data_IF_050659350959
#
_entry.id   IF_050659350959
#
_cell.length_a   1.000
_cell.length_b   1.000
_cell.length_c   1.000
_cell.angle_alpha   90.00
_cell.angle_beta   90.00
_cell.angle_gamma   90.00
#
_symmetry.space_group_name_H-M   'P 1'
#
loop_
_entity.id
_entity.type
_entity.pdbx_description
1 polymer ?
#
# COMPACT_ATOMS: atom_id res chain seq x y z
N UNK A 1 -13.00 13.18 -11.70
CA UNK A 1 -12.93 14.52 -11.19
C UNK A 1 -13.49 15.72 -11.17
N UNK A 2 -14.51 15.23 -11.49
CA UNK A 2 -15.65 17.06 -11.73
C UNK A 2 -14.85 18.58 -12.20
N UNK A 3 -13.26 18.50 -12.74
CA UNK A 3 -13.01 18.99 -12.69
C UNK A 3 -11.65 19.88 -11.55
N UNK A 4 -11.72 19.25 -10.20
CA UNK A 4 -11.15 18.93 -9.08
C UNK A 4 -9.46 19.08 -9.78
N UNK A 5 -8.75 19.87 -9.41
CA UNK A 5 -7.17 18.94 -8.78
C UNK A 5 -6.80 18.24 -7.93
N UNK A 6 -6.54 17.10 -8.20
CA UNK A 6 -5.85 16.28 -6.95
C UNK A 6 -4.35 16.17 -7.28
N UNK A 7 -3.91 16.36 -6.21
CA UNK A 7 -2.49 15.88 -5.75
C UNK A 7 -2.14 15.04 -4.50
N UNK A 8 -1.04 13.93 -4.83
CA UNK A 8 -1.17 13.21 -3.88
C UNK A 8 0.40 13.39 -3.08
N UNK A 9 0.36 14.17 -1.69
CA UNK A 9 1.16 14.66 -0.96
C UNK A 9 2.08 13.24 -0.69
N UNK A 10 1.00 12.18 0.12
CA UNK A 10 1.74 11.00 0.58
C UNK A 10 0.84 9.92 0.66
N UNK A 11 0.97 8.82 0.15
CA UNK A 11 0.60 7.88 -0.46
C UNK A 11 -0.30 6.81 0.93
N UNK A 12 0.37 7.48 1.91
CA UNK A 12 -0.03 6.52 3.33
C UNK A 12 0.31 5.36 3.76
N UNK A 13 -0.13 4.28 4.24
CA UNK A 13 0.41 2.92 4.01
C UNK A 13 -0.87 1.77 3.16
N UNK A 14 0.19 0.85 2.68
CA UNK A 14 -1.18 0.38 1.73
C UNK A 14 -1.06 -0.99 2.92
N UNK A 15 -2.78 -1.15 3.01
CA UNK A 15 -3.30 -2.20 3.63
C UNK A 15 -2.81 -3.59 2.79
N UNK A 16 -2.85 -5.00 3.35
CA UNK A 16 -3.05 -6.03 2.95
C UNK A 16 -4.19 -7.28 3.40
N UNK A 17 -4.96 -6.24 4.37
CA UNK A 17 -6.13 -7.17 4.77
C UNK A 17 -7.24 -6.61 4.69
N UNK A 18 -8.06 -6.80 5.78
CA UNK A 18 -9.79 -6.19 5.41
C UNK A 18 -9.83 -4.95 5.59
N UNK A 19 -10.14 -3.99 4.55
CA UNK A 19 -10.55 -2.62 4.92
C UNK A 19 -10.30 -1.90 3.53
N UNK A 20 -10.41 -0.78 4.01
CA UNK A 20 -8.97 0.36 2.52
C UNK A 20 -7.58 0.17 2.18
N UNK A 21 -7.53 -0.04 0.69
CA UNK A 21 -6.19 -0.06 0.18
C UNK A 21 -5.00 0.52 0.81
N UNK A 22 -5.56 1.88 1.06
CA UNK A 22 -4.60 1.95 1.89
C UNK A 22 -4.71 3.57 2.82
N UNK A 23 -4.52 3.18 4.08
CA UNK A 23 -4.38 3.91 4.99
C UNK A 23 -3.97 5.53 5.48
N UNK A 24 -4.54 6.52 5.92
CA UNK A 24 -3.52 7.51 6.46
C UNK A 24 -2.93 8.36 5.00
N UNK A 25 -3.44 7.89 3.82
CA UNK A 25 -2.88 8.88 2.70
C UNK A 25 -3.12 10.53 3.12
N UNK A 26 -2.22 11.21 2.49
CA UNK A 26 -2.65 12.98 2.40
C UNK A 26 -2.66 13.38 1.08
N UNK A 27 -3.82 14.02 0.87
CA UNK A 27 -4.04 14.13 -0.60
C UNK A 27 -4.62 15.79 -0.13
N UNK A 28 -3.92 16.78 -1.22
CA UNK A 28 -4.66 18.18 -1.52
C UNK A 28 -5.39 18.07 -3.00
N UNK A 29 -7.05 18.15 -2.66
CA UNK A 29 -8.17 18.26 -3.40
C UNK A 29 -8.60 19.67 -3.60
N UNK A 30 -8.38 20.60 -4.88
CA UNK A 30 -8.37 22.28 -4.78
C UNK A 30 -6.95 22.10 -4.20
N UNK A 31 -7.42 23.24 -2.85
CA UNK A 31 -6.66 23.91 -1.87
C UNK A 31 -6.97 23.46 -0.66
N UNK A 32 -7.79 22.42 -0.45
CA UNK A 32 -7.76 21.47 0.79
C UNK A 32 -6.83 20.40 0.66
N UNK A 33 -6.25 20.30 1.92
CA UNK A 33 -5.16 19.20 2.09
C UNK A 33 -6.07 18.36 2.71
N UNK A 34 -6.17 17.57 2.66
CA UNK A 34 -7.42 15.99 3.23
C UNK A 34 -6.36 14.87 3.78
N UNK A 35 -6.80 14.25 4.93
CA UNK A 35 -5.91 12.94 5.31
C UNK A 35 -6.55 11.90 6.07
N UNK A 36 -7.06 10.79 5.20
CA UNK A 36 -8.05 9.75 5.41
C UNK A 36 -7.41 8.40 4.71
N UNK A 37 -8.26 7.43 4.21
CA UNK A 37 -8.28 6.59 3.51
C UNK A 37 -8.30 6.54 1.78
N UNK A 38 -7.34 5.39 1.28
CA UNK A 38 -7.97 6.07 -0.17
C UNK A 38 -8.25 4.01 -0.49
N UNK A 39 -8.95 3.72 -1.49
CA UNK A 39 -9.64 2.88 -2.06
C UNK A 39 -9.48 2.99 -3.83
N UNK A 40 -9.43 1.15 -4.02
CA UNK A 40 -8.69 1.55 -5.67
C UNK A 40 -9.87 0.52 -6.31
N UNK A 41 -10.41 0.91 -7.38
CA UNK A 41 -11.65 -0.22 -8.06
C UNK A 41 -11.17 0.03 -9.66
N UNK A 42 -11.46 -1.41 -10.00
CA UNK A 42 -11.44 -0.91 -11.43
C UNK A 42 -12.67 -0.52 -12.24
N UNK A 43 -13.60 -0.03 -11.91
CA UNK A 43 -15.02 0.84 -11.59
C UNK A 43 -15.45 1.16 -10.79
N UNK A 44 -15.95 2.63 -11.17
CA UNK A 44 -16.55 3.15 -9.70
C UNK A 44 -17.77 1.89 -9.30
N UNK A 45 -18.30 1.67 -9.96
CA UNK A 45 -19.60 0.38 -9.77
C UNK A 45 -19.11 -0.75 -8.37
N UNK A 46 -17.93 -1.08 -8.84
CA UNK A 46 -17.41 -1.86 -7.89
C UNK A 46 -17.31 -1.41 -6.60
N UNK A 47 -17.40 -0.03 -6.11
CA UNK A 47 -18.34 0.03 -4.70
C UNK A 47 -18.66 -0.36 -3.87
N UNK A 48 -20.05 -0.21 -4.42
CA UNK A 48 -21.55 -0.68 -4.70
C UNK A 48 -21.25 -2.59 -4.49
N UNK A 49 -20.62 -3.30 -5.37
CA UNK A 49 -20.74 -4.33 -5.96
C UNK A 49 -20.06 -5.14 -4.59
N UNK A 50 -19.09 -4.42 -3.83
CA UNK A 50 -18.15 -4.95 -2.75
C UNK A 50 -19.10 -4.31 -1.07
N UNK A 51 -20.18 -3.27 -1.03
CA UNK A 51 -21.22 -3.41 -0.57
C UNK A 51 -20.34 -1.96 0.34
N UNK A 52 -19.61 -1.41 -0.11
CA UNK A 52 -18.46 -0.54 0.95
C UNK A 52 -19.40 1.01 1.17
N UNK A 53 -20.44 1.11 0.41
CA UNK A 53 -21.49 1.65 0.80
C UNK A 53 -22.03 1.78 2.59
N UNK A 54 -22.36 0.13 3.14
CA UNK A 54 -22.89 -0.13 4.09
C UNK A 54 -21.80 -0.08 5.14
N UNK A 55 -20.13 -0.47 4.71
CA UNK A 55 -19.35 -0.55 5.62
C UNK A 55 -18.68 0.92 6.52
N UNK A 56 -18.76 0.97 7.88
CA UNK A 56 -18.12 1.97 8.31
C UNK A 56 -16.83 2.39 8.40
N UNK A 57 -16.42 0.84 7.95
CA UNK A 57 -14.78 0.82 7.82
C UNK A 57 -14.20 1.69 6.87
N UNK A 58 -15.16 2.03 5.41
CA UNK A 58 -14.86 2.87 4.52
C UNK A 58 -15.40 4.44 4.77
N UNK A 59 -15.66 4.63 5.82
CA UNK A 59 -16.44 6.28 6.27
C UNK A 59 -15.07 7.17 6.07
N UNK A 60 -14.09 6.77 6.66
CA UNK A 60 -12.94 7.70 6.22
C UNK A 60 -11.93 7.34 4.90
N UNK A 61 -12.72 6.64 3.95
CA UNK A 61 -11.88 7.10 2.64
C UNK A 61 -12.63 8.56 1.80
N UNK A 62 -11.24 8.77 1.30
CA UNK A 62 -10.94 10.48 0.87
C UNK A 62 -10.96 10.39 -0.33
N UNK A 63 -10.49 9.55 -0.86
CA UNK A 63 -10.23 9.48 -2.57
C UNK A 63 -10.94 8.02 -2.89
N UNK A 64 -11.60 7.89 -4.26
CA UNK A 64 -11.50 6.57 -5.13
C UNK A 64 -10.89 6.79 -6.22
N UNK A 65 -9.95 5.91 -6.36
CA UNK A 65 -9.22 5.66 -7.47
C UNK A 65 -9.73 4.88 -8.25
N UNK A 66 -9.75 4.71 -9.52
CA UNK A 66 -10.70 4.05 -10.40
C UNK A 66 -10.20 3.87 -11.99
N UNK A 67 -10.11 2.57 -12.80
CA UNK A 67 -10.02 2.57 -13.78
C UNK A 67 -10.82 3.50 -15.01
N UNK A 68 -12.04 3.20 -14.29
CA UNK A 68 -12.96 3.86 -15.35
C UNK A 68 -14.42 4.30 -14.27
N UNK A 69 -14.70 5.84 -14.16
CA UNK A 69 -15.72 6.49 -13.51
C UNK A 69 -17.05 6.20 -14.39
N UNK A 70 -17.58 5.52 -13.73
CA UNK A 70 -18.85 5.02 -14.75
C UNK A 70 -20.04 5.05 -13.62
N UNK A 71 -20.12 5.65 -12.17
CA UNK A 71 -20.95 5.81 -11.15
C UNK A 71 -20.18 6.36 -9.91
N UNK A 72 -21.14 7.67 -9.24
CA UNK A 72 -20.65 8.04 -8.41
C UNK A 72 -20.58 7.29 -7.23
N UNK A 73 -19.46 7.78 -6.38
CA UNK A 73 -19.76 6.81 -5.20
C UNK A 73 -19.43 7.60 -3.80
N UNK A 74 -20.45 6.70 -2.73
CA UNK A 74 -20.95 7.27 -1.48
C UNK A 74 -20.36 6.33 0.08
N UNK A 75 -20.23 7.33 1.06
CA UNK A 75 -20.20 6.59 1.97
C UNK A 75 -21.08 5.95 3.08
N UNK A 76 -21.33 5.17 4.05
CA UNK A 76 -22.44 4.82 4.69
C UNK A 76 -23.48 6.06 5.28
N UNK A 77 -22.77 7.10 4.84
CA UNK A 77 -23.61 8.34 5.84
C UNK A 77 -24.45 9.51 4.45
N UNK A 78 -24.10 8.96 3.57
CA UNK A 78 -24.11 9.62 1.96
C UNK A 78 -23.71 10.83 1.74
N UNK A 79 -22.12 10.41 2.55
CA UNK A 79 -21.43 11.65 2.09
C UNK A 79 -20.86 10.93 0.80
N UNK A 80 -20.73 12.16 -0.53
CA UNK A 80 -20.37 11.66 -1.80
C UNK A 80 -18.30 11.77 -1.51
N UNK A 81 -17.93 10.51 -2.33
CA UNK A 81 -16.27 10.87 -2.42
C UNK A 81 -15.94 11.15 -3.30
N UNK A 82 -14.45 11.55 -3.55
CA UNK A 82 -13.64 12.17 -4.63
C UNK A 82 -13.41 11.03 -5.29
N UNK A 83 -13.71 11.36 -6.84
CA UNK A 83 -12.95 9.69 -7.76
C UNK A 83 -12.22 10.60 -8.31
N UNK A 84 -11.03 10.08 -8.61
CA UNK A 84 -9.72 10.28 -9.81
C UNK A 84 -9.94 8.76 -10.94
N UNK A 85 -9.64 9.27 -12.16
CA UNK A 85 -9.57 7.98 -13.32
C UNK A 85 -8.15 8.00 -12.88
N UNK A 86 -7.90 6.92 -12.93
CA UNK A 86 -6.27 6.29 -13.13
C UNK A 86 -6.10 6.33 -14.50
N UNK A 87 -5.45 7.05 -15.50
CA UNK A 87 -4.36 6.50 -17.01
C UNK A 87 -2.93 6.04 -17.05
N UNK A 88 -3.03 5.00 -17.42
CA UNK A 88 -2.34 4.47 -17.30
C UNK A 88 -1.55 3.69 -18.91
N UNK A 89 -0.23 3.90 -19.07
CA UNK A 89 -0.13 2.87 -20.43
C UNK A 89 -0.43 1.50 -20.53
N UNK A 90 -0.97 1.39 -21.17
CA UNK A 90 -1.63 -0.25 -21.69
C UNK A 90 -0.31 -1.25 -21.78
N UNK A 91 0.97 -0.96 -22.07
CA UNK A 91 2.40 -1.82 -22.32
C UNK A 91 2.29 -2.30 -20.65
N UNK A 92 1.79 -1.28 -19.75
CA UNK A 92 2.25 -1.68 -18.03
C UNK A 92 1.18 -2.77 -18.33
N UNK A 93 -0.14 -3.25 -18.39
CA UNK A 93 -1.13 -4.18 -18.21
C UNK A 93 -0.30 -5.38 -18.94
N UNK A 94 -0.06 -4.92 -20.28
CA UNK A 94 0.63 -6.58 -21.12
C UNK A 94 1.51 -7.01 -20.48
N UNK A 95 2.94 -6.10 -19.83
CA UNK A 95 3.94 -6.77 -19.05
C UNK A 95 3.52 -7.20 -17.78
N UNK A 96 2.16 -6.70 -17.16
CA UNK A 96 2.11 -7.28 -15.90
C UNK A 96 1.38 -9.40 -16.26
N UNK A 97 0.36 -9.04 -17.14
CA UNK A 97 -0.59 -10.22 -17.69
C UNK A 97 0.58 -11.26 -18.04
N UNK A 98 1.94 -10.68 -18.62
CA UNK A 98 2.72 -11.22 -19.21
C UNK A 98 3.61 -12.18 -17.83
N UNK A 99 4.15 -11.35 -17.04
CA UNK A 99 4.45 -11.71 -15.64
C UNK A 99 3.62 -12.39 -15.20
N UNK A 100 2.38 -12.60 -15.01
CA UNK A 100 1.43 -13.84 -14.25
C UNK A 100 1.69 -14.68 -14.97
N UNK A 101 1.27 -15.39 -16.50
CA UNK A 101 2.01 -16.41 -16.92
C UNK A 101 3.04 -17.45 -17.18
N UNK A 102 4.16 -16.98 -16.25
CA UNK A 102 5.14 -17.69 -16.29
C UNK A 102 5.40 -18.54 -14.74
N UNK A 103 4.79 -19.55 -14.53
CA UNK A 103 4.77 -20.80 -13.53
C UNK A 103 5.79 -21.32 -12.55
N UNK A 104 7.06 -20.93 -13.19
CA UNK A 104 8.16 -21.88 -12.25
C UNK A 104 9.35 -21.17 -12.34
N UNK A 105 9.77 -19.90 -12.67
CA UNK A 105 10.66 -18.48 -13.04
C UNK A 105 10.42 -17.59 -11.82
N UNK A 106 11.06 -16.79 -11.39
CA UNK A 106 10.71 -15.74 -11.38
C UNK A 106 10.44 -14.49 -12.29
N UNK A 107 9.18 -13.91 -12.09
CA UNK A 107 8.75 -13.22 -12.89
C UNK A 107 9.67 -11.88 -13.77
N UNK A 108 10.58 -11.50 -12.93
CA UNK A 108 11.83 -10.71 -13.52
C UNK A 108 12.92 -11.67 -14.54
N UNK A 109 12.86 -12.88 -14.40
CA UNK A 109 13.95 -14.14 -14.89
C UNK A 109 14.75 -13.32 -16.30
N UNK A 110 13.45 -12.88 -17.07
CA UNK A 110 14.16 -12.24 -18.40
C UNK A 110 15.13 -11.41 -18.49
N UNK A 111 15.11 -10.14 -17.46
CA UNK A 111 15.71 -9.42 -17.37
C UNK A 111 16.55 -9.29 -16.64
N UNK A 112 16.70 -10.44 -15.38
CA UNK A 112 17.82 -10.93 -14.90
C UNK A 112 18.98 -11.35 -15.79
N UNK A 113 18.92 -12.18 -16.65
CA UNK A 113 19.80 -12.69 -17.57
C UNK A 113 20.85 -11.64 -18.25
N UNK A 114 20.24 -10.60 -18.43
CA UNK A 114 21.00 -9.70 -18.84
C UNK A 114 21.37 -8.52 -18.15
N UNK A 115 21.97 -8.58 -16.50
CA UNK A 115 22.40 -7.79 -15.49
C UNK A 115 24.13 -8.74 -15.30
N UNK A 116 24.69 -8.09 -15.50
CA UNK A 116 25.73 -8.39 -15.06
C UNK A 116 26.27 -8.66 -13.40
N UNK A 117 26.74 -9.97 -13.65
CA UNK A 117 26.78 -10.40 -11.91
C UNK A 117 27.51 -9.77 -11.14
N UNK A 118 28.56 -9.18 -11.71
CA UNK A 118 29.08 -7.75 -10.49
C UNK A 118 27.66 -6.75 -9.97
N UNK A 119 27.25 -6.30 -10.77
CA UNK A 119 26.11 -5.38 -10.68
C UNK A 119 24.73 -6.24 -10.19
N UNK A 120 24.70 -7.47 -9.93
CA UNK A 120 23.43 -8.12 -9.19
C UNK A 120 23.89 -8.37 -7.51
N UNK A 121 25.48 -8.71 -7.44
CA UNK A 121 25.67 -8.77 -6.13
C UNK A 121 25.88 -7.08 -5.26
N UNK A 122 26.14 -6.23 -6.00
CA UNK A 122 25.93 -5.27 -5.86
C UNK A 122 24.86 -4.44 -5.13
N UNK A 123 23.75 -5.40 -6.04
CA UNK A 123 22.32 -5.01 -5.86
C UNK A 123 21.86 -5.74 -4.45
N UNK A 124 22.15 -6.78 -4.44
CA UNK A 124 21.73 -7.63 -3.58
C UNK A 124 22.37 -7.52 -2.12
N UNK A 125 23.57 -6.90 -1.76
CA UNK A 125 24.04 -6.58 -1.35
C UNK A 125 23.96 -5.21 -0.41
N UNK A 126 23.56 -4.45 -1.38
CA UNK A 126 22.66 -3.30 -1.36
C UNK A 126 21.25 -3.42 -0.32
N UNK A 127 20.64 -4.54 -0.80
CA UNK A 127 18.99 -4.75 -0.37
C UNK A 127 19.65 -5.44 0.98
N UNK A 128 20.53 -6.42 0.96
CA UNK A 128 20.67 -6.82 2.54
C UNK A 128 20.89 -5.59 3.60
N UNK A 129 21.97 -4.89 2.89
CA UNK A 129 22.34 -3.90 4.26
C UNK A 129 21.18 -2.95 4.53
N UNK A 130 19.80 -2.14 3.35
CA UNK A 130 18.85 -1.75 3.74
C UNK A 130 17.79 -2.36 4.75
N UNK A 131 17.85 -3.77 4.15
CA UNK A 131 16.89 -4.50 5.59
C UNK A 131 17.76 -4.89 7.33
N UNK A 132 18.81 -4.67 7.08
CA UNK A 132 19.50 -5.08 8.55
C UNK A 132 19.83 -3.57 8.50
N UNK A 133 19.45 -2.43 7.95
CA UNK A 133 19.83 -0.43 8.61
C UNK A 133 18.17 -0.79 9.59
N UNK A 134 16.68 -1.44 8.54
CA UNK A 134 15.60 -0.95 8.95
C UNK A 134 15.44 -2.16 10.44
N UNK A 135 15.65 -3.16 10.33
CA UNK A 135 15.45 -3.99 11.58
C UNK A 135 16.14 -3.42 12.30
N UNK A 136 17.35 -2.94 12.44
CA UNK A 136 18.41 -2.23 13.76
C UNK A 136 17.20 -1.02 14.16
N UNK A 137 16.72 0.20 12.93
CA UNK A 137 15.92 1.13 13.45
C UNK A 137 14.27 0.23 14.71
N UNK A 138 13.96 -0.81 14.21
CA UNK A 138 12.73 -0.99 14.86
C UNK A 138 12.94 -1.78 15.95
N UNK A 139 14.38 -2.34 16.51
CA UNK A 139 14.87 -2.45 17.32
C UNK A 139 15.62 -1.41 18.36
N UNK A 140 15.84 -0.04 17.70
CA UNK A 140 16.00 0.77 18.80
C UNK A 140 14.71 1.79 19.13
N UNK A 141 13.85 1.33 18.50
CA UNK A 141 13.01 2.00 18.99
C UNK A 141 12.17 1.36 19.93
N UNK A 142 12.62 0.13 20.04
CA UNK A 142 11.61 -0.43 21.22
C UNK A 142 12.56 -0.55 22.25
N UNK A 143 13.78 -0.86 22.25
CA UNK A 143 15.03 -0.29 23.10
C UNK A 143 14.60 1.37 24.13
N UNK A 144 14.56 2.24 22.89
CA UNK A 144 14.12 3.38 23.97
C UNK A 144 12.89 2.95 24.81
N UNK A 145 11.96 2.41 24.46
CA UNK A 145 10.01 2.08 24.56
C UNK A 145 10.70 1.43 26.38
N UNK A 146 11.51 0.32 26.45
CA UNK A 146 11.75 -0.22 27.01
C UNK A 146 12.97 0.07 28.43
N UNK A 147 13.05 1.78 27.81
CA UNK A 147 14.13 1.92 28.51
C UNK A 147 15.68 1.40 28.62
N UNK A 148 15.95 0.67 27.65
CA UNK A 148 17.41 0.21 26.91
C UNK A 148 17.52 -1.30 28.09
N UNK A 149 15.95 -1.88 27.98
CA UNK A 149 16.16 -3.14 28.41
C UNK A 149 16.15 -4.23 27.15
N UNK A 150 17.72 -5.03 27.49
CA UNK A 150 17.46 -5.73 25.88
C UNK A 150 17.13 -7.04 26.46
N UNK A 151 16.50 -7.81 27.50
CA UNK A 151 15.25 -8.73 27.42
C UNK A 151 14.25 -8.62 27.10
N UNK A 152 13.51 -7.67 27.71
CA UNK A 152 12.34 -6.93 27.10
C UNK A 152 12.53 -6.71 25.93
N UNK A 153 12.91 -5.92 25.41
CA UNK A 153 13.26 -6.15 23.66
C UNK A 153 13.35 -7.28 22.92
N UNK A 154 14.26 -7.93 23.61
CA UNK A 154 14.34 -9.02 22.96
C UNK A 154 13.24 -9.74 23.14
N UNK A 155 12.67 -10.32 24.18
CA UNK A 155 11.25 -11.20 24.40
C UNK A 155 9.50 -10.08 23.81
N UNK A 156 10.01 -9.08 23.40
CA UNK A 156 8.84 -8.44 22.58
C UNK A 156 8.86 -9.03 21.02
N UNK A 157 10.68 -8.55 20.21
CA UNK A 157 10.83 -8.77 18.92
C UNK A 157 10.17 -10.33 19.19
N UNK A 158 10.60 -11.58 20.09
CA UNK A 158 10.21 -12.80 19.71
C UNK A 158 8.82 -13.01 19.82
N UNK A 159 8.03 -12.56 20.47
CA UNK A 159 6.52 -12.61 20.30
C UNK A 159 6.23 -12.06 19.36
N UNK A 160 6.53 -10.82 18.54
CA UNK A 160 6.32 -10.17 17.65
C UNK A 160 5.98 -11.14 16.04
N UNK A 161 7.77 -11.97 16.13
CA UNK A 161 7.65 -12.47 15.09
C UNK A 161 7.37 -14.24 15.20
N UNK A 162 6.92 -14.25 16.41
CA UNK A 162 6.32 -15.63 16.18
C UNK A 162 4.46 -15.54 15.78
N UNK A 163 3.81 -14.77 16.18
CA UNK A 163 2.80 -14.50 15.84
C UNK A 163 2.11 -14.01 14.59
N UNK A 164 3.27 -13.77 13.74
CA UNK A 164 3.09 -13.28 12.27
C UNK A 164 2.60 -11.98 11.78
N UNK A 165 2.53 -11.73 10.87
CA UNK A 165 1.79 -9.90 10.75
C UNK A 165 0.69 -9.68 11.27
N UNK A 166 -0.21 -10.48 11.13
CA UNK A 166 -1.73 -9.83 12.12
C UNK A 166 -1.85 -9.78 13.03
N UNK A 167 -1.50 -10.63 13.90
CA UNK A 167 -1.25 -10.65 15.39
C UNK A 167 0.18 -9.62 15.86
N UNK A 168 0.65 -8.85 15.42
CA UNK A 168 2.35 -8.23 15.53
C UNK A 168 1.96 -7.02 16.27
N UNK A 169 1.05 -6.51 16.63
CA UNK A 169 0.85 -5.24 16.97
C UNK A 169 -0.30 -6.03 18.00
N UNK A 170 -0.89 -6.65 18.30
CA UNK A 170 -1.59 -6.77 19.55
C UNK A 170 -1.16 -6.73 21.07
#
# INVERSE_FOLDING_TARGET
TKGKRVEILNVGFQNRDAGPDFFNAKVRINDVVQVGNVEIHQKGSDWFRHAHEKDSAYNNVILSVVGEADMEVYDSRGREIDAITLVYDNRLWDEYVFMQGVPVEPRCHRHLKKIDSTRLEMLFTGYAIERLERKCKDIQVMLRETKNDWEECFYRMLVRYWSGNVNADV
#
